data_IF_049636175063
#
_entry.id   IF_049636175063
#
_cell.length_a   1.000
_cell.length_b   1.000
_cell.length_c   1.000
_cell.angle_alpha   90.00
_cell.angle_beta   90.00
_cell.angle_gamma   90.00
#
_symmetry.space_group_name_H-M   'P 1'
#
loop_
_entity.id
_entity.type
_entity.pdbx_description
1 polymer ?
#
# COMPACT_ATOMS: atom_id res chain seq x y z
N UNK A 1 -15.46 -14.88 -4.39
CA UNK A 1 -14.18 -14.35 -4.04
C UNK A 1 -14.39 -13.84 -2.57
N UNK A 2 -12.89 -13.64 -1.83
CA UNK A 2 -12.77 -13.75 -0.56
C UNK A 2 -11.82 -13.01 -0.89
N UNK A 3 -11.13 -11.25 0.56
CA UNK A 3 -10.21 -10.54 0.82
C UNK A 3 -9.54 -11.60 1.78
N UNK A 4 -8.68 -11.98 1.55
CA UNK A 4 -7.76 -12.04 2.81
C UNK A 4 -6.58 -11.56 3.39
N UNK A 5 -6.39 -11.24 4.69
CA UNK A 5 -5.42 -10.52 5.21
C UNK A 5 -4.99 -10.66 6.33
N UNK A 6 -3.90 -10.93 6.55
CA UNK A 6 -3.55 -10.97 8.07
C UNK A 6 -4.06 -9.80 8.92
N UNK A 7 -4.38 -9.88 10.34
CA UNK A 7 -4.42 -9.02 11.12
C UNK A 7 -4.41 -9.38 12.46
N UNK A 8 -3.30 -8.66 13.20
CA UNK A 8 -2.21 -9.06 14.89
C UNK A 8 -3.70 -9.46 16.07
N UNK A 9 -4.86 -8.85 15.27
CA UNK A 9 -6.10 -9.42 16.42
C UNK A 9 -6.97 -10.63 16.33
N UNK A 10 -6.44 -11.30 15.54
CA UNK A 10 -7.07 -12.53 14.75
C UNK A 10 -5.95 -13.31 13.42
N UNK A 11 -4.57 -13.76 14.27
CA UNK A 11 -3.30 -13.90 13.52
C UNK A 11 -3.53 -15.68 12.68
N UNK A 12 -4.46 -16.33 13.24
CA UNK A 12 -5.18 -17.47 12.22
C UNK A 12 -6.13 -17.57 11.40
N UNK A 13 -7.39 -16.48 11.46
CA UNK A 13 -7.95 -16.42 10.59
C UNK A 13 -7.86 -16.77 9.03
N UNK A 14 -6.99 -16.53 8.52
CA UNK A 14 -6.81 -16.56 7.25
C UNK A 14 -6.03 -17.63 6.58
N UNK A 15 -5.84 -18.95 7.78
CA UNK A 15 -5.99 -20.34 7.33
C UNK A 15 -7.21 -21.29 7.21
N UNK A 16 -8.26 -20.16 7.80
CA UNK A 16 -9.80 -20.77 7.50
C UNK A 16 -10.12 -21.08 6.35
N UNK A 17 -9.40 -19.29 5.37
CA UNK A 17 -9.83 -18.83 4.49
C UNK A 17 -8.99 -19.27 3.09
N UNK A 18 -8.25 -19.69 3.36
CA UNK A 18 -7.48 -20.50 2.23
C UNK A 18 -8.53 -22.46 2.92
N UNK A 19 -8.21 -22.67 3.44
CA UNK A 19 -8.60 -24.23 3.44
C UNK A 19 -10.79 -24.19 2.75
N UNK A 20 -11.24 -23.12 2.77
CA UNK A 20 -12.38 -22.72 2.19
C UNK A 20 -12.17 -22.57 0.44
N UNK A 21 -11.37 -21.46 0.55
CA UNK A 21 -11.07 -21.83 -1.00
C UNK A 21 -10.79 -23.36 -1.60
N UNK A 22 -9.75 -23.72 -1.05
CA UNK A 22 -9.05 -25.25 -1.56
C UNK A 22 -9.99 -26.38 -1.63
N UNK A 23 -11.11 -25.94 -0.39
CA UNK A 23 -12.54 -27.44 -0.28
C UNK A 23 -13.23 -26.78 -1.58
N UNK A 24 -13.52 -25.27 -2.03
CA UNK A 24 -14.71 -25.05 -2.48
C UNK A 24 -14.26 -25.74 -4.15
N UNK A 25 -12.34 -25.27 -4.09
CA UNK A 25 -12.35 -25.49 -5.99
C UNK A 25 -11.96 -27.03 -6.04
N UNK A 26 -11.57 -28.11 -5.12
CA UNK A 26 -11.43 -29.60 -5.10
C UNK A 26 -13.38 -30.15 -5.10
N UNK A 27 -14.30 -29.10 -4.76
CA UNK A 27 -15.57 -29.52 -4.79
C UNK A 27 -15.92 -28.68 -6.58
N UNK A 28 -15.45 -28.90 -7.38
CA UNK A 28 -15.35 -28.23 -8.71
C UNK A 28 -16.12 -26.42 -8.67
N UNK A 29 -16.27 -25.65 -7.64
CA UNK A 29 -16.17 -24.71 -7.81
C UNK A 29 -15.46 -23.93 -8.12
N UNK A 30 -15.23 -22.48 -8.22
CA UNK A 30 -14.18 -21.26 -8.91
C UNK A 30 -14.23 -20.20 -7.75
N UNK A 31 -12.86 -20.24 -6.94
CA UNK A 31 -13.01 -19.90 -6.15
C UNK A 31 -11.29 -19.17 -5.81
N UNK A 32 -11.23 -17.88 -6.00
CA UNK A 32 -10.08 -17.31 -5.67
C UNK A 32 -9.91 -16.36 -4.37
N UNK A 33 -8.20 -16.92 -3.65
CA UNK A 33 -8.05 -15.61 -2.94
C UNK A 33 -7.93 -14.27 -3.46
N UNK A 34 -9.00 -12.81 -2.89
CA UNK A 34 -7.94 -11.74 -3.34
C UNK A 34 -7.05 -11.54 -2.18
N UNK A 35 -5.61 -11.44 -3.05
CA UNK A 35 -4.62 -10.75 -1.84
C UNK A 35 -3.69 -9.48 -2.40
N UNK A 36 -3.13 -8.69 -1.14
CA UNK A 36 -2.44 -7.55 -1.94
C UNK A 36 -1.56 -7.97 -1.44
N UNK A 37 -0.23 -7.48 -2.13
CA UNK A 37 1.67 -8.14 -1.66
C UNK A 37 2.17 -7.05 -0.91
N UNK A 38 1.37 -6.20 -0.53
CA UNK A 38 2.22 -4.77 0.16
C UNK A 38 1.11 -5.18 1.60
N UNK A 39 2.15 -4.37 2.48
CA UNK A 39 1.63 -3.61 3.80
C UNK A 39 0.48 -2.89 3.42
N UNK A 40 -1.11 -3.46 4.16
CA UNK A 40 -2.14 -2.43 3.55
C UNK A 40 -2.54 -1.37 5.12
N UNK A 41 -2.63 -0.39 4.88
CA UNK A 41 -2.83 0.54 5.88
C UNK A 41 -3.17 2.05 5.22
N UNK A 42 -2.08 3.01 6.68
CA UNK A 42 -2.08 4.30 6.51
C UNK A 42 -0.81 5.00 6.23
N UNK A 43 -0.51 5.50 5.43
CA UNK A 43 0.48 6.15 5.38
C UNK A 43 -0.11 7.53 5.97
N UNK A 44 1.42 7.98 7.20
CA UNK A 44 1.31 9.08 8.10
C UNK A 44 2.45 9.60 7.84
N UNK A 45 2.37 10.85 7.84
CA UNK A 45 3.29 12.62 7.81
C UNK A 45 2.73 13.22 8.21
N UNK A 46 3.88 14.22 8.80
CA UNK A 46 2.97 16.08 8.63
C UNK A 46 2.13 16.70 7.40
N UNK A 47 3.11 16.30 6.46
CA UNK A 47 2.26 16.69 5.42
C UNK A 47 0.84 16.61 5.15
N UNK A 48 0.56 14.91 5.64
CA UNK A 48 -0.96 15.16 5.27
C UNK A 48 -1.12 14.58 6.78
N UNK A 49 -1.17 13.57 7.31
CA UNK A 49 -1.92 13.27 8.59
C UNK A 49 -0.74 12.31 9.56
N UNK A 50 -0.97 12.75 11.10
CA UNK A 50 0.16 11.87 11.89
C UNK A 50 -0.80 10.84 12.53
N UNK A 51 -0.66 10.29 13.41
CA UNK A 51 -1.55 9.27 13.87
C UNK A 51 -1.87 9.95 15.50
N UNK A 52 -1.66 11.39 15.82
CA UNK A 52 -2.24 11.87 16.96
C UNK A 52 -2.99 13.25 16.16
N UNK A 53 -3.41 13.57 15.53
CA UNK A 53 -3.95 15.23 14.62
C UNK A 53 -5.17 15.28 15.47
N UNK A 54 -6.12 13.95 16.27
CA UNK A 54 -7.24 14.59 16.62
C UNK A 54 -6.88 14.27 18.05
N UNK A 55 -6.29 14.23 18.92
CA UNK A 55 -5.81 15.03 20.27
C UNK A 55 -5.92 16.81 20.21
N UNK A 56 -6.81 17.19 21.18
CA UNK A 56 -6.85 18.30 20.98
C UNK A 56 -5.64 19.15 20.65
N UNK A 57 -4.64 19.03 21.80
CA UNK A 57 -3.45 19.90 21.62
C UNK A 57 -2.61 19.69 20.18
N UNK A 58 -2.74 18.26 19.57
CA UNK A 58 -1.74 17.67 18.67
C UNK A 58 -2.39 18.57 17.08
N UNK A 59 -4.20 18.75 17.50
CA UNK A 59 -5.40 19.53 16.30
C UNK A 59 -5.19 20.87 16.65
N UNK A 60 -4.64 21.50 17.23
CA UNK A 60 -4.83 22.85 17.18
C UNK A 60 -2.72 23.09 16.50
N UNK A 61 -1.97 22.13 16.79
CA UNK A 61 -0.37 22.29 16.92
C UNK A 61 -0.54 22.25 15.02
N UNK A 62 -0.93 21.12 14.36
CA UNK A 62 -1.24 20.51 13.08
C UNK A 62 -2.02 21.47 12.19
N UNK A 63 -2.48 22.52 12.87
CA UNK A 63 -2.79 23.66 11.82
C UNK A 63 -2.30 25.07 11.77
N UNK A 64 -0.87 24.84 12.12
CA UNK A 64 -0.10 25.54 11.82
C UNK A 64 0.55 25.41 10.65
N UNK A 65 1.72 26.29 9.57
CA UNK A 65 2.44 25.54 8.96
C UNK A 65 3.66 24.98 9.37
N UNK A 66 3.83 24.00 8.12
CA UNK A 66 4.90 23.16 8.13
C UNK A 66 6.03 23.85 8.69
N UNK A 67 6.72 24.67 8.46
CA UNK A 67 7.57 25.76 9.09
C UNK A 67 7.02 25.64 10.95
N UNK A 68 6.14 26.50 10.81
CA UNK A 68 6.11 26.57 11.99
C UNK A 68 5.68 25.50 13.16
N UNK A 69 5.45 24.48 12.69
CA UNK A 69 5.41 22.92 13.10
C UNK A 69 6.99 22.01 13.33
N UNK A 70 7.79 22.37 12.28
CA UNK A 70 8.97 22.23 12.52
C UNK A 70 9.94 23.02 13.58
N UNK A 71 9.75 24.40 13.84
CA UNK A 71 10.04 25.16 14.34
C UNK A 71 9.19 24.83 16.23
N UNK A 72 8.35 24.35 16.04
CA UNK A 72 7.59 23.92 17.38
C UNK A 72 7.98 22.34 17.99
N UNK A 73 8.67 21.62 16.65
CA UNK A 73 9.06 20.77 17.23
C UNK A 73 10.23 20.62 17.98
N UNK A 74 11.14 21.58 17.79
CA UNK A 74 12.29 21.86 17.91
C UNK A 74 12.39 22.96 19.43
N UNK A 75 11.28 23.39 19.64
CA UNK A 75 11.04 23.98 21.00
C UNK A 75 10.71 22.90 22.17
N UNK A 76 11.56 22.36 23.02
CA UNK A 76 11.40 21.67 24.24
C UNK A 76 10.33 21.74 25.05
N UNK A 77 9.20 23.03 25.04
CA UNK A 77 8.27 23.06 25.98
C UNK A 77 6.99 22.94 25.14
N UNK A 78 6.99 22.83 23.85
CA UNK A 78 6.20 22.56 22.69
C UNK A 78 6.32 20.81 22.64
N UNK A 79 7.58 20.40 22.35
CA UNK A 79 7.53 19.32 22.67
C UNK A 79 7.13 18.70 23.44
N UNK A 80 7.47 18.60 24.97
CA UNK A 80 7.11 18.05 26.04
C UNK A 80 5.74 18.25 26.05
N UNK A 81 5.09 19.04 25.50
CA UNK A 81 3.26 19.17 25.94
C UNK A 81 2.66 18.55 24.96
N UNK A 82 3.28 18.44 23.61
CA UNK A 82 2.29 17.40 22.68
C UNK A 82 2.80 16.07 23.09
N UNK A 83 4.15 15.62 23.81
CA UNK A 83 4.27 13.75 24.13
C UNK A 83 3.49 13.93 25.58
N UNK A 84 3.47 14.84 26.23
CA UNK A 84 2.08 14.32 27.42
C UNK A 84 0.71 14.62 26.76
N UNK A 85 0.51 15.21 26.01
CA UNK A 85 -0.88 14.77 25.11
C UNK A 85 -1.16 13.53 24.93
N UNK A 86 0.14 12.96 24.19
CA UNK A 86 -0.07 11.61 24.19
C UNK A 86 -0.20 10.63 25.11
N UNK A 87 0.72 10.64 25.93
CA UNK A 87 0.66 10.09 27.30
C UNK A 87 -0.76 10.01 28.17
N UNK A 88 -1.30 11.06 28.10
CA UNK A 88 -2.63 11.29 28.82
C UNK A 88 -3.62 11.14 28.11
N UNK A 89 -3.49 10.83 26.87
CA UNK A 89 -4.54 10.18 26.15
C UNK A 89 -4.98 8.65 25.92
N UNK A 90 -6.22 8.38 26.09
CA UNK A 90 -6.67 7.12 26.50
C UNK A 90 -7.23 6.98 25.20
N UNK A 91 -6.82 6.08 24.24
CA UNK A 91 -7.01 5.80 23.19
C UNK A 91 -8.44 4.99 23.19
N UNK A 92 -9.70 5.60 22.36
CA UNK A 92 -10.79 4.94 22.71
C UNK A 92 -11.22 5.03 21.01
N UNK A 93 -11.89 3.79 20.46
CA UNK A 93 -12.64 3.49 19.18
C UNK A 93 -13.58 4.73 18.96
N UNK A 94 -13.66 5.87 18.36
CA UNK A 94 -15.22 6.85 18.23
C UNK A 94 -15.42 6.76 16.56
N UNK A 95 -16.47 6.28 16.51
CA UNK A 95 -17.31 6.30 15.14
C UNK A 95 -17.11 7.68 14.29
N UNK A 96 -16.83 8.85 14.83
CA UNK A 96 -16.65 10.18 14.46
C UNK A 96 -15.65 10.19 13.40
N UNK A 97 -14.67 9.58 13.97
CA UNK A 97 -13.20 9.53 13.40
C UNK A 97 -13.17 8.48 12.38
N UNK A 98 -12.40 8.70 11.14
CA UNK A 98 -11.34 8.13 10.16
C UNK A 98 -11.33 6.89 10.48
N UNK A 99 -11.76 5.68 9.76
CA UNK A 99 -11.06 4.21 10.39
C UNK A 99 -9.51 4.34 10.52
N UNK A 100 -9.05 5.31 9.95
CA UNK A 100 -7.28 5.22 10.11
C UNK A 100 -6.88 6.04 11.37
N UNK A 101 -7.70 6.38 12.43
CA UNK A 101 -7.65 6.92 13.74
C UNK A 101 -7.91 6.00 14.89
N UNK A 102 -9.27 4.90 14.37
CA UNK A 102 -9.50 3.77 15.08
C UNK A 102 -8.88 2.43 16.11
N UNK A 103 -7.35 2.57 15.61
CA UNK A 103 -6.33 1.81 16.35
C UNK A 103 -5.30 2.62 16.71
N UNK A 104 -5.24 2.44 18.26
CA UNK A 104 -3.80 3.16 19.02
C UNK A 104 -2.85 2.35 17.82
N UNK A 105 -1.77 3.60 18.07
CA UNK A 105 -0.52 3.02 17.64
C UNK A 105 0.61 2.32 18.15
N UNK A 106 1.36 1.49 17.42
CA UNK A 106 2.04 0.34 18.02
C UNK A 106 3.31 0.93 17.08
N UNK A 107 4.22 1.03 17.98
CA UNK A 107 5.46 1.57 17.41
C UNK A 107 6.25 0.37 16.64
N UNK A 108 6.22 -0.96 16.94
CA UNK A 108 6.75 -2.16 16.30
C UNK A 108 5.97 -2.55 15.20
N UNK A 109 5.18 -1.58 14.94
CA UNK A 109 4.37 -1.53 13.30
C UNK A 109 4.11 -0.55 13.32
N UNK A 110 5.09 0.79 13.06
CA UNK A 110 5.27 2.03 12.54
C UNK A 110 6.37 2.18 11.73
N UNK A 111 6.47 2.10 10.38
CA UNK A 111 7.63 2.05 9.91
C UNK A 111 7.93 3.13 8.91
N UNK A 112 9.26 3.94 9.08
CA UNK A 112 10.11 5.05 7.94
C UNK A 112 9.83 4.30 6.85
N UNK A 113 9.22 5.49 5.80
CA UNK A 113 9.61 4.77 4.48
C UNK A 113 11.13 5.96 4.07
N UNK A 114 12.13 5.18 4.12
CA UNK A 114 13.03 5.95 3.72
C UNK A 114 14.15 5.40 2.38
N UNK A 115 13.52 4.54 1.75
CA UNK A 115 13.38 3.73 0.53
C UNK A 115 12.27 3.20 -0.11
N UNK A 116 12.22 2.66 -1.07
CA UNK A 116 10.92 2.36 -1.84
C UNK A 116 10.39 0.75 -1.79
N UNK A 117 11.62 0.12 -1.44
CA UNK A 117 11.04 -1.36 -0.75
C UNK A 117 11.88 -2.14 0.24
N UNK A 118 11.00 -2.47 1.19
CA UNK A 118 11.70 -3.21 2.57
C UNK A 118 13.01 -4.01 2.61
N UNK A 119 13.52 -4.22 3.49
CA UNK A 119 13.12 -4.17 5.01
C UNK A 119 13.03 -2.70 5.54
N UNK A 120 12.05 -1.99 6.31
CA UNK A 120 11.86 -0.90 7.09
C UNK A 120 12.48 -1.57 8.60
N UNK A 121 13.11 -0.88 9.24
CA UNK A 121 13.53 -1.25 11.07
C UNK A 121 11.72 -0.40 11.35
N UNK A 122 10.70 -0.76 12.03
CA UNK A 122 10.07 0.02 12.83
C UNK A 122 10.66 1.06 13.94
N UNK A 123 9.47 1.81 14.24
CA UNK A 123 10.31 2.62 15.10
C UNK A 123 10.32 2.68 16.60
N UNK A 124 9.96 1.24 16.74
CA UNK A 124 10.14 0.72 18.04
C UNK A 124 11.57 0.34 17.55
N UNK A 125 12.21 -0.27 16.49
CA UNK A 125 13.36 -1.17 16.64
C UNK A 125 14.46 -0.06 16.76
N UNK A 126 14.21 1.52 16.19
CA UNK A 126 15.01 2.05 16.06
C UNK A 126 15.10 2.87 17.59
N UNK A 127 14.02 2.98 18.28
CA UNK A 127 13.78 3.48 19.74
C UNK A 127 14.85 2.89 20.46
N UNK A 128 14.71 1.03 20.19
CA UNK A 128 15.59 0.31 21.20
C UNK A 128 16.95 0.31 21.09
N UNK A 129 17.28 0.64 19.35
CA UNK A 129 18.69 0.93 19.36
C UNK A 129 19.13 2.02 19.62
N UNK A 130 18.34 3.06 19.88
CA UNK A 130 18.46 4.76 19.98
C UNK A 130 18.69 5.11 21.49
N UNK A 131 18.21 3.88 22.10
CA UNK A 131 17.90 4.00 23.74
C UNK A 131 16.44 5.27 23.79
N UNK A 132 15.93 5.73 23.26
CA UNK A 132 15.54 6.88 23.41
C UNK A 132 13.97 5.73 23.31
N UNK A 133 12.48 7.57 23.49
CA UNK A 133 10.72 6.96 23.32
C UNK A 133 10.94 6.89 21.51
N UNK A 134 9.71 5.98 21.71
CA UNK A 134 9.34 6.02 20.23
C UNK A 134 8.69 7.27 19.33
N UNK A 135 8.13 7.63 20.73
CA UNK A 135 7.14 8.89 20.47
C UNK A 135 8.42 10.45 19.96
N UNK A 136 9.82 9.91 20.51
CA UNK A 136 11.10 11.37 20.08
C UNK A 136 11.56 10.69 18.45
N UNK A 137 11.55 9.28 18.62
CA UNK A 137 12.51 8.74 17.47
C UNK A 137 11.60 9.39 16.20
N UNK A 138 9.76 8.75 16.33
CA UNK A 138 9.35 9.36 15.01
C UNK A 138 9.31 11.11 14.76
N UNK A 139 9.32 11.66 15.88
CA UNK A 139 9.24 12.79 15.52
C UNK A 139 10.90 13.54 15.07
N UNK A 140 12.29 12.97 15.99
CA UNK A 140 13.49 13.19 15.55
C UNK A 140 13.45 13.04 13.87
N UNK A 141 12.93 11.70 13.35
CA UNK A 141 13.16 11.17 12.07
C UNK A 141 12.11 12.27 10.78
N UNK A 142 11.28 12.56 11.51
CA UNK A 142 10.51 13.47 10.84
C UNK A 142 11.14 14.73 10.65
N UNK A 143 11.70 15.34 11.58
CA UNK A 143 12.57 16.90 11.76
C UNK A 143 13.87 16.64 10.64
N UNK A 144 14.51 15.30 10.70
CA UNK A 144 15.58 14.96 10.21
C UNK A 144 15.35 14.94 8.19
N UNK A 145 14.48 14.77 8.04
CA UNK A 145 13.79 15.24 6.70
C UNK A 145 12.97 16.65 6.34
N UNK A 146 12.98 17.52 7.47
CA UNK A 146 11.76 18.52 7.47
C UNK A 146 10.30 18.49 7.13
N UNK A 147 10.13 17.23 8.32
CA UNK A 147 8.61 16.88 7.81
C UNK A 147 7.95 16.38 6.90
N UNK A 148 9.14 16.11 5.76
CA UNK A 148 8.21 15.65 4.23
C UNK A 148 9.18 14.15 4.41
N UNK A 149 9.02 13.27 5.67
CA UNK A 149 8.77 11.63 5.68
C UNK A 149 7.74 10.73 5.89
N UNK A 150 7.08 10.42 5.38
CA UNK A 150 6.16 8.81 5.27
C UNK A 150 6.35 8.16 5.91
N UNK A 151 6.08 7.69 7.04
CA UNK A 151 5.59 6.28 7.81
C UNK A 151 4.32 5.44 7.60
N UNK A 152 4.83 4.20 7.19
CA UNK A 152 3.42 3.08 6.87
C UNK A 152 2.72 2.94 8.24
N UNK A 153 1.58 2.65 9.20
CA UNK A 153 1.15 2.42 9.71
C UNK A 153 0.14 0.65 9.24
N UNK A 154 0.30 -0.60 8.83
CA UNK A 154 -0.48 -1.17 8.38
C UNK A 154 -1.56 -1.20 9.58
N UNK A 155 -2.90 -1.39 8.70
CA UNK A 155 -3.88 -1.96 9.97
C UNK A 155 -4.00 -3.88 9.33
N UNK A 156 -3.60 -3.71 8.39
CA UNK A 156 -3.67 -5.39 7.36
C UNK A 156 -2.47 -5.90 7.16
N UNK A 157 -2.02 -7.19 6.74
CA UNK A 157 -0.71 -7.55 6.54
C UNK A 157 0.44 -7.01 6.97
N UNK A 158 0.06 -7.23 8.58
CA UNK A 158 1.58 -6.88 9.51
C UNK A 158 2.25 -7.70 8.87
N UNK A 159 2.28 -9.08 9.06
CA UNK A 159 3.38 -9.65 9.31
C UNK A 159 2.89 -10.20 7.71
N UNK A 160 4.53 -9.81 7.36
CA UNK A 160 5.18 -10.34 6.00
C UNK A 160 5.67 -12.22 5.84
N UNK A 161 5.37 -12.78 6.34
CA UNK A 161 5.18 -14.42 6.62
C UNK A 161 4.32 -14.54 6.26
N UNK A 162 2.90 -14.16 6.39
CA UNK A 162 1.70 -14.52 6.25
C UNK A 162 1.63 -13.62 4.50
N UNK A 163 2.36 -12.78 4.44
CA UNK A 163 2.08 -12.13 2.79
C UNK A 163 2.55 -13.26 1.68
N UNK A 164 4.42 -13.34 2.31
CA UNK A 164 4.96 -14.78 1.75
C UNK A 164 3.96 -15.74 1.18
N UNK A 165 3.16 -16.71 2.14
CA UNK A 165 2.17 -17.66 2.30
C UNK A 165 1.04 -17.37 1.84
N UNK A 166 0.16 -15.87 1.38
CA UNK A 166 -0.51 -15.79 0.54
C UNK A 166 -0.41 -15.22 -0.82
N UNK A 167 0.91 -14.94 -1.43
CA UNK A 167 1.29 -14.96 -2.65
C UNK A 167 1.47 -16.18 -3.35
N UNK A 168 2.12 -16.88 -2.54
CA UNK A 168 3.06 -18.24 -2.81
C UNK A 168 1.47 -19.32 -3.29
N UNK A 169 -0.12 -19.01 -2.62
CA UNK A 169 -0.73 -19.72 -2.48
C UNK A 169 -1.27 -19.68 -4.05
N UNK A 170 -1.59 -20.93 -4.92
CA UNK A 170 -1.81 -21.16 -6.60
C UNK A 170 -3.11 -20.48 -6.37
N UNK A 171 -4.09 -20.37 -5.82
CA UNK A 171 -5.58 -19.52 -5.89
C UNK A 171 -5.69 -18.00 -5.46
N UNK A 172 -4.28 -17.84 -5.05
CA UNK A 172 -4.00 -16.14 -4.57
C UNK A 172 -3.84 -15.23 -6.03
N UNK A 173 -5.04 -14.28 -6.75
CA UNK A 173 -5.04 -13.22 -7.40
C UNK A 173 -3.91 -11.87 -6.47
N UNK A 174 -3.48 -11.22 -7.23
CA UNK A 174 -2.58 -10.20 -6.27
C UNK A 174 -2.59 -8.75 -7.39
N UNK A 175 -3.58 -8.41 -6.13
CA UNK A 175 -4.45 -6.83 -6.55
C UNK A 175 -4.79 -6.24 -5.04
N UNK A 176 -6.18 -5.91 -5.18
CA UNK A 176 -6.51 -4.89 -4.20
C UNK A 176 -5.44 -3.53 -4.07
N UNK A 177 -5.49 -2.92 -4.95
CA UNK A 177 -4.79 -1.74 -4.88
C UNK A 177 -5.53 -0.50 -4.07
N UNK A 178 -6.94 -0.84 -4.04
CA UNK A 178 -7.93 0.52 -3.58
C UNK A 178 -7.45 1.92 -4.15
N UNK A 179 -6.31 2.18 -4.61
CA UNK A 179 -6.06 3.70 -5.44
C UNK A 179 -7.06 4.51 -6.31
N UNK A 180 -7.09 4.96 -5.12
CA UNK A 180 -8.28 6.33 -5.46
C UNK A 180 -9.82 7.13 -4.34
N UNK A 181 -9.60 5.31 -3.88
CA UNK A 181 -11.13 5.83 -2.78
C UNK A 181 -10.42 6.36 -1.41
N UNK A 182 -9.20 6.64 -0.42
CA UNK A 182 -8.26 7.12 0.34
C UNK A 182 -7.27 7.66 -0.21
N UNK A 183 -7.45 8.86 -1.34
CA UNK A 183 -6.27 9.19 -1.91
C UNK A 183 -5.08 10.42 -1.20
N UNK A 184 -5.62 10.85 0.00
CA UNK A 184 -4.49 11.38 0.48
C UNK A 184 -3.67 10.37 1.99
N UNK A 185 -4.54 9.37 2.54
CA UNK A 185 -4.06 8.33 3.29
C UNK A 185 -3.50 6.76 2.82
N UNK A 186 -3.77 6.44 1.88
CA UNK A 186 -3.52 5.38 1.98
C UNK A 186 -2.89 5.15 0.00
N UNK A 187 -2.03 4.50 0.06
CA UNK A 187 -1.53 3.95 -1.85
C UNK A 187 -0.71 2.39 -1.78
N UNK A 188 -1.03 1.67 -2.72
CA UNK A 188 -1.07 0.26 -2.58
C UNK A 188 0.13 0.22 -4.18
N UNK A 189 1.22 0.20 -3.95
CA UNK A 189 1.88 -0.14 -5.19
C UNK A 189 1.87 -1.30 -5.99
N UNK A 190 1.34 -2.35 -5.88
CA UNK A 190 1.16 -3.99 -5.62
C UNK A 190 2.22 -4.44 -6.92
N UNK A 191 2.22 -3.85 -7.93
CA UNK A 191 2.97 -4.80 -9.32
C UNK A 191 4.09 -4.50 -9.07
N UNK A 192 4.67 -3.19 -8.69
CA UNK A 192 6.03 -2.90 -8.21
C UNK A 192 6.60 -3.60 -7.38
N UNK A 193 6.05 -3.56 -6.29
CA UNK A 193 6.25 -3.94 -4.91
C UNK A 193 6.15 -5.66 -5.10
N UNK A 194 5.68 -6.10 -5.81
CA UNK A 194 5.49 -8.02 -6.03
C UNK A 194 6.56 -8.25 -6.77
N UNK A 195 7.05 -7.72 -7.81
CA UNK A 195 7.83 -7.95 -8.67
C UNK A 195 10.01 -7.59 -8.32
N UNK A 196 9.27 -6.16 -7.56
CA UNK A 196 11.23 -5.72 -7.20
C UNK A 196 10.92 -6.45 -5.88
N UNK A 197 10.18 -6.52 -4.91
CA UNK A 197 10.36 -7.19 -3.57
C UNK A 197 10.23 -8.64 -3.31
N UNK A 198 9.08 -9.39 -3.50
CA UNK A 198 8.80 -10.77 -3.61
C UNK A 198 9.97 -11.37 -4.47
N UNK A 199 9.45 -10.95 -5.93
CA UNK A 199 10.10 -11.85 -6.88
C UNK A 199 11.97 -11.50 -7.32
N UNK A 200 12.55 -10.28 -7.07
CA UNK A 200 13.77 -10.06 -7.42
C UNK A 200 14.37 -10.16 -5.73
N UNK A 201 14.18 -9.67 -4.43
CA UNK A 201 14.48 -9.51 -3.32
C UNK A 201 14.67 -10.31 -2.88
N UNK A 202 13.58 -11.44 -3.15
CA UNK A 202 12.80 -12.29 -1.89
C UNK A 202 13.09 -13.37 -2.25
N UNK A 203 12.92 -13.85 -3.90
CA UNK A 203 12.95 -14.78 -4.59
C UNK A 203 11.41 -15.43 -3.99
N UNK A 204 10.36 -15.05 -4.07
CA UNK A 204 9.66 -16.02 -3.10
C UNK A 204 8.33 -16.68 -4.20
N UNK A 205 8.56 -16.17 -5.10
CA UNK A 205 7.53 -16.42 -6.48
C UNK A 205 8.88 -16.45 -8.27
N UNK A 206 8.73 -17.24 -8.94
CA UNK A 206 9.47 -16.97 -9.79
C UNK A 206 8.88 -15.58 -10.50
N UNK A 207 9.24 -15.49 -11.60
CA UNK A 207 8.80 -13.71 -12.64
C UNK A 207 7.32 -14.42 -13.24
N UNK A 208 7.62 -15.54 -13.73
CA UNK A 208 6.76 -16.42 -14.22
C UNK A 208 5.11 -16.88 -13.31
N UNK A 209 5.60 -17.17 -12.19
CA UNK A 209 4.44 -16.88 -11.28
C UNK A 209 3.68 -16.11 -11.01
N UNK A 210 4.42 -14.76 -10.50
CA UNK A 210 4.11 -13.36 -10.36
C UNK A 210 3.28 -13.15 -11.62
N UNK A 211 3.96 -13.13 -12.69
CA UNK A 211 2.78 -12.44 -13.83
C UNK A 211 1.97 -13.41 -14.02
N UNK A 212 1.74 -14.32 -14.13
CA UNK A 212 0.55 -15.26 -14.27
C UNK A 212 -0.57 -14.85 -13.03
N UNK A 213 -0.35 -14.59 -12.05
CA UNK A 213 -1.58 -14.29 -10.82
C UNK A 213 -1.74 -12.57 -10.71
N UNK A 214 -1.32 -11.62 -12.12
CA UNK A 214 -1.20 -10.45 -11.84
C UNK A 214 -1.61 -9.99 -13.52
N UNK A 215 -2.13 -11.14 -14.49
CA UNK A 215 -2.91 -11.56 -15.49
C UNK A 215 -3.61 -12.66 -16.05
N UNK A 216 -2.92 -13.65 -16.35
CA UNK A 216 -3.67 -14.71 -16.63
C UNK A 216 -5.19 -15.37 -16.13
N UNK A 217 -4.42 -15.44 -14.56
CA UNK A 217 -5.18 -16.08 -13.18
C UNK A 217 -6.54 -15.11 -13.24
N UNK A 218 -6.23 -13.85 -13.06
CA UNK A 218 -7.18 -13.18 -13.24
C UNK A 218 -8.02 -13.28 -14.31
N UNK A 219 -7.96 -12.91 -15.80
CA UNK A 219 -8.35 -12.92 -17.30
C UNK A 219 -9.25 -14.17 -17.02
N UNK A 220 -8.61 -15.27 -16.84
CA UNK A 220 -9.38 -16.49 -16.51
C UNK A 220 -10.33 -16.55 -15.64
N UNK A 221 -10.14 -15.97 -14.46
CA UNK A 221 -11.12 -15.90 -13.19
C UNK A 221 -12.66 -14.96 -13.59
N UNK A 222 -12.49 -14.33 -14.43
CA UNK A 222 -13.10 -12.79 -14.19
C UNK A 222 -13.72 -13.50 -16.07
N UNK A 223 -13.51 -14.14 -16.62
CA UNK A 223 -13.87 -14.49 -18.30
C UNK A 223 -13.61 -13.37 -19.30
N UNK A 224 -12.15 -12.97 -18.88
CA UNK A 224 -11.96 -11.66 -20.32
C UNK A 224 -11.04 -12.90 -21.61
N UNK A 225 -12.23 -13.24 -21.87
CA UNK A 225 -11.37 -13.29 -23.25
C UNK A 225 -10.43 -12.88 -24.61
N UNK A 226 -9.65 -13.80 -24.66
CA UNK A 226 -8.61 -13.27 -25.56
C UNK A 226 -7.58 -12.42 -24.79
N UNK A 227 -7.54 -11.59 -23.48
CA UNK A 227 -6.59 -11.21 -22.59
C UNK A 227 -6.17 -12.26 -21.59
N UNK A 228 -4.62 -11.54 -21.07
CA UNK A 228 -4.04 -11.87 -19.85
C UNK A 228 -3.12 -12.71 -20.28
N UNK A 229 -2.64 -12.96 -21.49
CA UNK A 229 -1.64 -13.91 -21.38
C UNK A 229 -1.37 -13.37 -23.12
N UNK A 230 0.12 -13.60 -23.34
CA UNK A 230 0.50 -13.39 -25.14
C UNK A 230 0.51 -14.35 -25.93
N UNK A 231 -0.60 -14.38 -26.78
CA UNK A 231 -0.73 -15.46 -27.87
C UNK A 231 -1.11 -14.73 -29.24
N UNK A 232 -0.36 -15.14 -30.35
CA UNK A 232 -1.97 -14.47 -31.31
C UNK A 232 -2.83 -14.70 -31.94
N UNK A 233 -3.53 -13.31 -32.32
CA UNK A 233 -5.26 -13.29 -32.07
C UNK A 233 -5.66 -12.82 -30.54
N UNK A 234 -4.78 -12.44 -29.30
CA UNK A 234 -5.69 -12.19 -28.34
C UNK A 234 -5.19 -10.43 -28.73
N UNK A 235 -5.99 -9.45 -27.34
CA UNK A 235 -6.03 -8.01 -27.70
C UNK A 235 -4.60 -8.04 -27.22
N UNK A 236 -3.28 -6.52 -27.57
CA UNK A 236 -2.43 -6.53 -26.79
C UNK A 236 -2.37 -5.63 -26.10
N UNK A 237 -2.74 -6.29 -24.95
CA UNK A 237 -2.38 -5.30 -23.70
C UNK A 237 -0.97 -6.20 -23.15
N UNK A 238 -0.04 -5.06 -23.44
CA UNK A 238 0.86 -5.50 -22.94
C UNK A 238 2.00 -4.47 -22.12
N UNK A 239 2.28 -4.63 -21.10
CA UNK A 239 3.41 -4.58 -20.33
C UNK A 239 5.27 -4.33 -20.79
N UNK A 240 6.06 -4.11 -20.73
CA UNK A 240 7.55 -3.73 -21.11
C UNK A 240 7.92 -2.96 -20.00
N UNK A 241 8.40 -4.32 -19.30
CA UNK A 241 9.07 -3.88 -17.53
C UNK A 241 10.92 -4.30 -17.74
N UNK A 242 11.54 -3.86 -17.33
CA UNK A 242 13.04 -4.15 -16.41
C UNK A 242 12.90 -4.70 -15.23
N UNK A 243 13.22 -6.04 -14.85
CA UNK A 243 13.02 -6.60 -13.90
C UNK A 243 14.10 -6.61 -13.09
N UNK A 244 15.28 -6.09 -13.28
CA UNK A 244 16.57 -5.76 -12.74
C UNK A 244 15.90 -4.43 -12.11
N UNK A 245 14.74 -3.49 -12.76
CA UNK A 245 15.01 -2.04 -11.90
C UNK A 245 13.40 -1.68 -11.18
N UNK A 246 12.36 -2.66 -12.13
CA UNK A 246 11.07 -2.67 -11.08
C UNK A 246 11.11 -2.40 -9.59
N UNK A 247 10.45 -1.24 -9.07
CA UNK A 247 10.56 -0.96 -7.81
C UNK A 247 8.92 -0.30 -7.99
N UNK A 248 8.14 0.24 -6.45
CA UNK A 248 7.58 0.97 -6.52
C UNK A 248 8.69 2.23 -6.03
N UNK A 249 8.30 3.85 -6.39
CA UNK A 249 9.31 4.73 -5.86
C UNK A 249 8.80 5.33 -4.53
N UNK A 250 9.15 6.34 -3.90
CA UNK A 250 8.99 6.91 -2.87
C UNK A 250 7.33 7.76 -2.89
N UNK A 251 6.33 7.47 -2.22
CA UNK A 251 5.30 8.50 -1.84
C UNK A 251 5.38 9.78 -1.92
N UNK A 252 5.05 10.42 -2.39
CA UNK A 252 5.05 12.09 -2.83
C UNK A 252 3.64 12.67 -2.31
N UNK A 253 3.20 13.84 -1.87
CA UNK A 253 2.28 14.49 -1.76
C UNK A 253 2.06 15.56 -2.82
N UNK A 254 0.85 15.61 -3.37
CA UNK A 254 0.40 16.23 -4.68
C UNK A 254 -0.74 17.24 -4.54
N UNK A 255 -0.96 18.41 -4.64
CA UNK A 255 -2.04 18.95 -4.93
C UNK A 255 -3.02 19.29 -6.22
N UNK A 256 -2.85 18.30 -6.72
CA UNK A 256 -3.54 18.08 -8.35
C UNK A 256 -5.01 17.75 -8.77
N UNK A 257 -5.42 17.59 -7.16
CA UNK A 257 -7.11 17.74 -7.52
C UNK A 257 -7.97 18.86 -7.29
N UNK A 258 -9.62 18.79 -8.08
CA UNK A 258 -10.05 19.61 -7.68
C UNK A 258 -10.16 20.86 -6.69
N UNK A 259 -10.40 22.07 -7.00
CA UNK A 259 -10.01 22.78 -5.48
C UNK A 259 -8.62 23.15 -4.69
N UNK A 260 -7.58 22.22 -5.58
CA UNK A 260 -5.96 22.11 -4.63
C UNK A 260 -6.37 20.86 -3.86
N UNK A 261 -7.32 20.45 -3.78
CA UNK A 261 -7.22 19.00 -2.53
C UNK A 261 -6.01 17.76 -3.25
N UNK A 262 -5.42 17.94 -1.78
CA UNK A 262 -3.79 16.70 -1.64
C UNK A 262 -4.67 15.50 -2.25
N UNK A 263 -2.86 14.48 -2.54
CA UNK A 263 -3.04 13.18 -3.00
C UNK A 263 -1.98 12.86 -3.23
N UNK A 264 -1.84 11.66 -2.25
CA UNK A 264 -0.71 10.43 -2.70
C UNK A 264 -0.11 10.30 -3.98
N UNK A 265 0.67 10.39 -5.03
CA UNK A 265 1.20 9.62 -5.76
C UNK A 265 2.63 8.86 -5.58
N UNK A 266 2.54 7.71 -6.34
CA UNK A 266 3.57 6.89 -6.16
C UNK A 266 3.81 6.16 -7.30
N UNK A 267 4.73 6.85 -8.21
CA UNK A 267 5.28 6.27 -9.88
C UNK A 267 5.65 4.62 -9.30
N UNK A 268 6.09 4.34 -10.47
CA UNK A 268 6.80 2.75 -10.41
C UNK A 268 7.87 3.41 -11.45
N UNK A 269 9.41 2.89 -10.88
CA UNK A 269 10.29 2.71 -12.12
C UNK A 269 10.46 1.10 -12.57
N UNK A 270 11.28 1.05 -13.82
CA UNK A 270 11.48 0.02 -14.38
C UNK A 270 10.49 -0.17 -15.78
N UNK A 271 9.07 0.39 -15.83
CA UNK A 271 8.42 0.26 -16.69
C UNK A 271 8.82 1.36 -17.41
N UNK A 272 9.09 0.34 -18.93
CA UNK A 272 9.52 1.24 -20.26
C UNK A 272 8.29 1.35 -21.20
N UNK A 273 6.87 0.37 -20.76
CA UNK A 273 6.43 1.02 -21.95
C UNK A 273 4.61 0.09 -21.64
N UNK A 274 3.36 0.20 -22.08
CA UNK A 274 2.48 -0.08 -21.49
C UNK A 274 1.55 -0.19 -23.00
N UNK A 275 1.08 -0.68 -23.32
CA UNK A 275 -0.04 -0.68 -24.31
C UNK A 275 -1.60 -1.52 -24.06
N UNK A 276 -2.48 -1.01 -24.63
CA UNK A 276 -3.63 -1.14 -24.60
C UNK A 276 -4.63 -1.42 -25.87
N UNK A 277 -5.16 -2.76 -25.94
CA UNK A 277 -5.42 -2.81 -27.58
C UNK A 277 -4.42 -2.33 -28.63
N UNK A 278 -3.19 -2.64 -28.21
CA UNK A 278 -2.05 -2.39 -29.07
C UNK A 278 -2.17 -0.78 -29.52
N UNK A 279 -2.02 0.03 -28.67
CA UNK A 279 -2.08 1.28 -28.95
C UNK A 279 -0.75 1.29 -27.50
N UNK A 280 0.01 2.49 -27.86
CA UNK A 280 1.23 2.82 -26.57
C UNK A 280 0.41 3.88 -25.63
N UNK A 281 -0.09 3.37 -24.54
CA UNK A 281 -1.07 4.04 -23.51
C UNK A 281 0.11 4.68 -22.59
N UNK A 282 1.27 3.97 -22.41
CA UNK A 282 1.99 4.41 -21.07
C UNK A 282 3.60 4.54 -21.72
N UNK A 283 4.49 5.74 -21.95
CA UNK A 283 6.00 5.68 -22.20
C UNK A 283 6.80 6.03 -21.18
N UNK A 284 8.18 5.38 -20.64
CA UNK A 284 9.01 5.84 -19.55
C UNK A 284 7.68 6.83 -18.68
N UNK A 285 6.52 5.79 -18.18
CA UNK A 285 5.93 6.30 -17.32
C UNK A 285 5.19 7.60 -17.54
N UNK A 286 5.17 8.34 -18.82
CA UNK A 286 4.05 9.27 -19.20
C UNK A 286 3.31 8.69 -20.04
N UNK A 287 1.99 9.42 -19.58
CA UNK A 287 0.68 9.20 -20.67
C UNK A 287 0.66 9.81 -21.74
N UNK A 288 1.04 9.00 -22.80
CA UNK A 288 0.60 9.18 -24.33
C UNK A 288 -0.56 10.58 -24.98
N UNK A 289 -1.50 10.14 -24.42
CA UNK A 289 -3.28 10.64 -24.62
C UNK A 289 -3.75 9.37 -25.43
N UNK A 290 -3.28 8.54 -25.59
CA UNK A 290 -4.03 7.70 -26.10
C UNK A 290 -5.34 7.11 -24.85
N UNK A 291 -6.33 7.05 -25.28
CA UNK A 291 -7.69 6.48 -24.79
C UNK A 291 -8.00 5.09 -25.28
N UNK A 292 -7.16 3.98 -25.54
CA UNK A 292 -7.35 2.81 -26.11
C UNK A 292 -8.41 2.14 -25.03
N UNK A 293 -8.70 2.62 -23.94
CA UNK A 293 -9.88 1.29 -23.79
C UNK A 293 -10.98 1.14 -23.85
N UNK A 294 -11.10 -0.24 -23.40
CA UNK A 294 -12.51 -0.58 -24.46
C UNK A 294 -13.89 -0.97 -23.25
N UNK A 295 -15.06 -0.83 -22.92
CA UNK A 295 -15.80 -1.58 -22.16
C UNK A 295 -15.87 -3.42 -22.29
N UNK A 296 -15.40 -3.79 -21.48
CA UNK A 296 -15.63 -5.31 -21.34
C UNK A 296 -16.85 -5.43 -20.44
N UNK A 297 -17.45 -6.63 -21.77
CA UNK A 297 -18.75 -7.41 -21.37
C UNK A 297 -18.66 -8.54 -20.90
N UNK A 298 -19.19 -8.87 -19.45
CA UNK A 298 -19.20 -10.04 -19.08
C UNK A 298 -19.90 -11.27 -20.01
N UNK A 299 -19.99 -12.64 -19.38
CA UNK A 299 -20.68 -13.36 -20.53
C UNK A 299 -22.23 -13.71 -20.34
N UNK A 300 -22.92 -13.07 -19.06
CA UNK A 300 -24.23 -12.81 -18.72
C UNK A 300 -25.08 -11.66 -19.31
N UNK A 301 -23.61 -11.03 -20.15
CA UNK A 301 -24.46 -9.35 -20.39
C UNK A 301 -24.92 -9.43 -22.05
N UNK A 302 -25.80 -9.92 -21.95
CA UNK A 302 -27.07 -9.80 -23.59
C UNK A 302 -27.39 -8.19 -23.76
N UNK A 303 -26.63 -8.38 -24.85
CA UNK A 303 -26.84 -6.80 -25.98
C UNK A 303 -27.87 -6.39 -25.84
#
# INVERSE_FOLDING_TARGET
>A
FGSSFYKRSHPDQWREQFQMVDETNALGGKMLIQGTATWNGSLRSFETMTPYDYIPVWKDFRKLSLRDQEAGLRDPEMRARLAAAVQAHTHKPDPALPNAFQRPVDWDWVFPLTHPLPPFPSIGDIARQRGQEPLDVFLDLALERHLKLFFIQPSNNEDQEFVRALIRHPRTAVTFSDAGAHVATTINPIHGHLLGHWVRNEQALTLEAAIRKISFDIAAFWGLEGRGWLREGNYADVVVFDPETIAPGMPELVHDLPAGAPRIIQKTSGIKCTLVNGEVFMRENEHTGALAGRLLRGPLCHN
#
